data_IF_599551647683
#
_entry.id   IF_599551647683
#
_cell.length_a   1.000
_cell.length_b   1.000
_cell.length_c   1.000
_cell.angle_alpha   90.00
_cell.angle_beta   90.00
_cell.angle_gamma   90.00
#
_symmetry.space_group_name_H-M   'P 1'
#
loop_
_entity.id
_entity.type
_entity.pdbx_description
1 polymer ?
#
# COMPACT_ATOMS: atom_id res chain seq x y z
N UNK A 1 -17.50 7.05 -22.55
CA UNK A 1 -17.26 7.27 -21.06
C UNK A 1 -16.27 7.78 -20.36
N UNK A 2 -16.44 8.87 -19.61
CA UNK A 2 -15.21 9.67 -18.96
C UNK A 2 -15.15 9.43 -17.58
N UNK A 3 -14.16 8.67 -17.08
CA UNK A 3 -14.31 8.15 -15.85
C UNK A 3 -12.83 9.01 -15.20
N UNK A 4 -13.36 10.03 -14.16
CA UNK A 4 -12.50 10.65 -13.22
C UNK A 4 -11.65 10.06 -12.52
N UNK A 5 -10.59 10.35 -12.20
CA UNK A 5 -9.18 9.64 -11.30
C UNK A 5 -8.37 10.78 -10.62
N UNK A 6 -7.36 10.75 -10.14
CA UNK A 6 -6.71 11.28 -9.16
C UNK A 6 -5.34 10.69 -9.35
N UNK A 7 -3.94 11.35 -9.71
CA UNK A 7 -2.91 10.73 -10.06
C UNK A 7 -2.14 11.37 -8.40
N UNK A 8 -1.34 10.91 -7.64
CA UNK A 8 -0.87 10.93 -6.42
C UNK A 8 0.17 9.98 -6.58
N UNK A 9 1.43 10.27 -5.33
CA UNK A 9 2.76 9.92 -5.25
C UNK A 9 2.71 10.28 -3.81
N UNK A 10 3.44 8.77 -3.36
CA UNK A 10 4.27 9.36 -2.06
C UNK A 10 5.62 8.38 -2.17
N UNK A 11 6.83 9.05 -1.89
CA UNK A 11 8.02 9.38 -2.05
C UNK A 11 8.71 8.32 -3.58
N UNK A 12 7.54 8.79 -4.32
CA UNK A 12 7.92 8.04 -5.79
C UNK A 12 6.87 6.87 -6.51
N UNK A 13 6.41 6.41 -5.68
CA UNK A 13 5.57 5.17 -5.10
C UNK A 13 4.52 5.90 -5.46
N UNK A 14 3.70 5.79 -7.07
CA UNK A 14 2.77 6.23 -7.52
C UNK A 14 1.29 5.31 -7.66
N UNK A 15 0.00 6.17 -8.11
CA UNK A 15 -1.11 5.52 -7.58
C UNK A 15 -1.88 6.36 -8.83
N UNK A 16 -3.03 5.28 -9.22
CA UNK A 16 -4.23 5.80 -9.52
C UNK A 16 -5.50 5.68 -8.78
N UNK A 17 -5.87 7.16 -8.21
CA UNK A 17 -6.87 6.68 -7.12
C UNK A 17 -8.73 7.08 -7.58
N UNK A 18 -9.11 6.34 -7.51
CA UNK A 18 -10.46 6.58 -7.55
C UNK A 18 -11.46 6.70 -6.69
N UNK A 19 -12.06 7.41 -6.67
CA UNK A 19 -13.59 7.85 -5.44
C UNK A 19 -14.26 7.81 -6.24
N UNK A 20 -15.36 6.28 -5.65
CA UNK A 20 -16.41 5.42 -6.15
C UNK A 20 -17.47 5.68 -4.72
N UNK A 21 -17.36 6.63 -4.45
CA UNK A 21 -18.48 6.72 -3.17
C UNK A 21 -19.58 7.25 -4.05
N UNK A 22 -19.58 8.20 -5.07
CA UNK A 22 -20.58 8.76 -5.42
C UNK A 22 -20.84 8.01 -6.67
N UNK A 23 -20.10 7.37 -7.19
CA UNK A 23 -19.71 6.89 -8.58
C UNK A 23 -19.58 5.69 -8.76
N UNK A 24 -19.58 4.73 -8.16
CA UNK A 24 -19.10 3.78 -8.04
C UNK A 24 -18.94 2.76 -9.63
N UNK A 25 -17.31 2.20 -9.54
CA UNK A 25 -17.06 2.00 -11.09
C UNK A 25 -16.52 0.53 -10.43
N UNK A 26 -17.07 -0.50 -11.40
CA UNK A 26 -16.53 -1.93 -11.62
C UNK A 26 -15.05 -1.99 -12.10
N UNK A 27 -14.34 -2.09 -11.41
CA UNK A 27 -12.80 -2.93 -12.01
C UNK A 27 -12.35 -3.95 -12.39
N UNK A 28 -12.35 -5.11 -13.51
CA UNK A 28 -11.76 -5.97 -13.50
C UNK A 28 -9.92 -5.76 -13.47
N UNK A 29 -9.31 -7.15 -13.48
CA UNK A 29 -8.16 -7.29 -13.60
C UNK A 29 -7.35 -7.02 -14.94
N UNK A 30 -8.45 -6.74 -16.22
CA UNK A 30 -8.03 -6.72 -17.29
C UNK A 30 -7.58 -4.72 -17.29
N UNK A 31 -8.75 -4.07 -16.72
CA UNK A 31 -8.74 -2.97 -16.43
C UNK A 31 -7.59 -2.29 -16.18
N UNK A 32 -7.73 -3.09 -14.49
CA UNK A 32 -6.15 -2.45 -13.85
C UNK A 32 -4.88 -2.57 -14.41
N UNK A 33 -4.82 -3.71 -15.18
CA UNK A 33 -3.57 -4.07 -15.95
C UNK A 33 -3.12 -2.94 -17.15
N UNK A 34 -4.10 -2.75 -17.77
CA UNK A 34 -4.28 -1.28 -18.77
C UNK A 34 -4.18 -0.41 -18.57
N UNK A 35 -5.08 0.58 -17.63
CA UNK A 35 -4.53 1.23 -17.00
C UNK A 35 -3.18 1.79 -16.30
N UNK A 36 -2.48 0.97 -15.61
CA UNK A 36 -1.56 1.02 -14.88
C UNK A 36 0.21 0.77 -15.71
N UNK A 37 -0.25 0.53 -17.47
CA UNK A 37 0.23 0.40 -17.98
C UNK A 37 1.37 1.16 -18.04
N UNK A 38 2.77 2.16 -18.30
CA UNK A 38 3.02 3.38 -18.49
C UNK A 38 3.62 3.38 -19.43
N UNK A 39 3.31 2.53 -20.92
CA UNK A 39 3.35 3.59 -22.19
C UNK A 39 2.16 3.32 -23.08
N UNK A 40 1.25 2.39 -22.74
CA UNK A 40 -0.14 2.63 -23.53
C UNK A 40 -1.17 2.91 -22.50
N UNK A 41 -1.06 3.23 -21.20
CA UNK A 41 -2.16 3.73 -20.19
C UNK A 41 -2.16 5.06 -19.56
N UNK A 42 -2.24 4.84 -17.94
CA UNK A 42 -2.24 6.12 -17.18
C UNK A 42 -0.51 6.03 -16.79
N UNK A 43 -0.55 4.82 -16.16
CA UNK A 43 0.89 4.33 -16.11
C UNK A 43 0.43 4.43 -14.11
N UNK A 44 0.94 3.27 -13.54
CA UNK A 44 0.83 3.42 -11.81
C UNK A 44 1.68 1.87 -11.20
N UNK A 45 2.22 2.62 -10.32
CA UNK A 45 2.77 1.13 -9.36
C UNK A 45 1.39 0.46 -8.84
N UNK A 46 0.14 1.21 -8.65
CA UNK A 46 -0.74 0.54 -8.01
C UNK A 46 -1.99 1.62 -8.19
N UNK A 47 -3.00 0.52 -8.18
CA UNK A 47 -4.51 1.51 -8.37
C UNK A 47 -5.16 1.27 -7.10
N UNK A 48 -5.78 2.30 -6.63
CA UNK A 48 -6.69 2.42 -5.16
C UNK A 48 -7.97 2.89 -5.93
N UNK A 49 -8.98 2.39 -4.89
CA UNK A 49 -10.34 2.32 -4.94
C UNK A 49 -11.20 2.62 -3.32
N UNK A 50 -11.24 4.00 -3.80
CA UNK A 50 -12.39 4.62 -2.44
C UNK A 50 -13.71 4.02 -2.04
N UNK A 51 -14.42 3.28 -1.36
CA UNK A 51 -15.51 2.92 -1.22
C UNK A 51 -16.19 3.68 0.41
N UNK A 52 -17.64 4.01 0.18
CA UNK A 52 -18.30 4.27 1.31
C UNK A 52 -18.17 3.19 2.21
N UNK A 53 -18.25 3.10 3.76
CA UNK A 53 -18.78 2.25 5.09
C UNK A 53 -20.39 2.60 5.44
N UNK A 54 -20.78 2.45 5.87
CA UNK A 54 -22.19 2.87 6.76
C UNK A 54 -21.71 3.34 7.98
N UNK A 55 -20.57 4.06 8.21
CA UNK A 55 -20.03 4.42 9.65
C UNK A 55 -19.52 5.68 9.24
N UNK A 56 -19.73 6.66 9.51
CA UNK A 56 -19.18 8.35 9.16
C UNK A 56 -17.39 8.12 9.64
N UNK A 57 -16.90 9.24 8.87
CA UNK A 57 -15.65 9.03 9.04
C UNK A 57 -14.56 7.52 8.66
N UNK A 58 -15.03 6.59 7.98
CA UNK A 58 -14.62 5.63 7.83
C UNK A 58 -14.87 5.11 6.34
N UNK A 59 -13.69 4.98 5.79
CA UNK A 59 -13.66 4.67 4.33
C UNK A 59 -13.24 2.78 3.79
N UNK A 60 -13.94 2.24 3.35
CA UNK A 60 -13.05 1.07 2.66
C UNK A 60 -12.18 1.61 1.43
N UNK A 61 -11.08 0.83 1.15
CA UNK A 61 -10.20 1.14 0.11
C UNK A 61 -9.57 -0.78 -0.39
N UNK A 62 -9.72 -0.12 -1.79
CA UNK A 62 -8.92 -1.81 -2.16
C UNK A 62 -7.68 -1.10 -3.45
N UNK A 63 -7.13 -2.25 -2.85
CA UNK A 63 -5.25 -1.47 -3.60
C UNK A 63 -5.45 -2.87 -4.82
N UNK A 64 -4.69 -2.34 -5.89
CA UNK A 64 -4.49 -3.58 -6.63
C UNK A 64 -2.90 -2.54 -7.42
N UNK A 65 -2.44 -4.02 -7.73
CA UNK A 65 -0.97 -4.24 -7.92
C UNK A 65 -1.31 -3.94 -9.57
N UNK A 66 -0.55 -3.59 -10.20
CA UNK A 66 -0.21 -2.77 -11.57
C UNK A 66 -0.40 -4.37 -12.59
N UNK A 67 -0.35 -5.61 -11.96
CA UNK A 67 -0.96 -6.83 -12.91
C UNK A 67 -2.06 -7.63 -12.31
N UNK A 68 -2.64 -6.37 -11.45
CA UNK A 68 -4.58 -6.62 -11.55
C UNK A 68 -5.13 -7.23 -10.15
N UNK A 69 -3.41 -8.04 -9.43
CA UNK A 69 -3.59 -8.92 -8.13
C UNK A 69 -4.23 -7.15 -6.95
N UNK A 70 -4.65 -8.20 -6.11
CA UNK A 70 -5.36 -7.16 -5.40
C UNK A 70 -3.89 -7.66 -4.00
N UNK A 71 -4.20 -6.66 -3.15
CA UNK A 71 -3.12 -6.39 -2.09
C UNK A 71 -3.67 -5.65 -0.58
N UNK A 72 -3.57 -5.78 0.28
CA UNK A 72 -3.70 -5.23 1.80
C UNK A 72 -3.09 -4.42 2.02
N UNK A 73 -1.71 -4.12 1.81
CA UNK A 73 -0.95 -3.08 2.89
C UNK A 73 -0.44 -2.24 1.54
N UNK A 74 -0.46 -1.34 1.55
CA UNK A 74 0.15 0.12 0.85
C UNK A 74 0.63 1.26 1.82
N UNK A 75 1.05 1.49 2.75
CA UNK A 75 1.73 2.42 3.31
C UNK A 75 1.31 3.80 2.75
N UNK A 76 1.90 4.01 1.77
CA UNK A 76 2.18 5.13 1.39
C UNK A 76 0.50 5.66 0.01
N UNK A 77 0.11 4.68 -0.32
CA UNK A 77 -1.29 4.60 -1.00
C UNK A 77 -2.33 5.05 0.32
N UNK A 78 -2.09 4.21 1.05
CA UNK A 78 -3.21 4.81 2.34
C UNK A 78 -2.59 6.32 2.91
N UNK A 79 -1.48 6.53 2.99
CA UNK A 79 -1.26 8.16 3.08
C UNK A 79 -2.32 8.99 2.23
N UNK A 80 -1.89 8.73 0.85
CA UNK A 80 -2.20 9.40 -0.62
C UNK A 80 -3.78 9.76 0.17
N UNK A 81 -4.55 8.69 0.00
CA UNK A 81 -6.23 8.44 0.33
C UNK A 81 -6.35 9.03 1.49
N UNK A 82 -6.01 9.24 2.65
CA UNK A 82 -6.49 10.16 3.70
C UNK A 82 -5.90 11.46 2.88
N UNK A 83 -5.26 12.04 2.45
CA UNK A 83 -4.91 12.83 2.50
C UNK A 83 -5.84 13.79 1.34
N UNK A 84 -6.10 12.86 0.08
CA UNK A 84 -7.28 13.24 -0.60
C UNK A 84 -8.73 13.09 0.13
N UNK A 85 -8.55 12.14 1.14
CA UNK A 85 -9.92 12.51 1.73
C UNK A 85 -10.28 13.70 2.66
N UNK A 86 -9.47 14.12 3.48
CA UNK A 86 -8.94 14.91 4.04
C UNK A 86 -9.70 16.11 3.77
N UNK A 87 -8.63 16.56 2.71
CA UNK A 87 -9.23 17.78 2.17
C UNK A 87 -10.34 18.08 1.63
N UNK A 88 -10.76 16.76 1.17
CA UNK A 88 -12.04 16.49 0.54
C UNK A 88 -13.67 16.71 1.50
N UNK A 89 -13.66 16.46 2.36
CA UNK A 89 -14.27 16.28 3.50
C UNK A 89 -13.98 17.10 4.88
N UNK A 90 -13.02 17.99 4.34
CA UNK A 90 -12.20 19.02 5.71
C UNK A 90 -12.20 18.13 6.94
N UNK A 91 -11.58 16.94 6.96
CA UNK A 91 -11.28 16.18 8.39
C UNK A 91 -10.00 16.00 8.37
N UNK A 92 -9.17 16.30 9.89
CA UNK A 92 -8.31 16.31 10.33
C UNK A 92 -8.13 14.47 11.01
N UNK A 93 -8.83 13.31 11.36
CA UNK A 93 -9.02 12.11 11.48
C UNK A 93 -10.44 11.81 10.45
N UNK A 94 -9.53 10.27 10.17
CA UNK A 94 -10.37 9.04 9.76
C UNK A 94 -9.64 7.79 9.68
N UNK A 95 -10.93 6.97 9.11
CA UNK A 95 -10.58 5.50 9.49
C UNK A 95 -10.60 4.69 7.96
N UNK A 96 -9.44 4.39 7.71
CA UNK A 96 -9.17 3.77 6.26
C UNK A 96 -9.46 2.10 6.40
N UNK A 97 -10.55 1.36 5.84
CA UNK A 97 -10.74 -0.15 6.34
C UNK A 97 -10.10 -0.64 4.82
N UNK A 98 -8.90 -1.84 5.39
CA UNK A 98 -8.28 -2.47 4.02
C UNK A 98 -8.66 -3.80 4.31
N UNK A 99 -7.73 -4.53 3.18
CA UNK A 99 -7.86 -6.11 3.82
C UNK A 99 -7.15 -6.45 4.73
N UNK A 100 -6.28 -5.79 5.02
CA UNK A 100 -4.83 -5.66 6.13
C UNK A 100 -5.82 -5.57 7.47
N UNK A 101 -6.95 -4.41 7.51
CA UNK A 101 -7.49 -4.67 8.28
C UNK A 101 -7.84 -2.94 8.72
N UNK A 102 -7.92 -2.16 10.20
CA UNK A 102 -8.57 -0.86 10.04
C UNK A 102 -7.39 0.14 10.75
N UNK A 103 -7.08 0.62 9.59
CA UNK A 103 -5.92 1.71 9.77
C UNK A 103 -6.66 3.30 10.03
N UNK A 104 -6.14 3.74 11.12
CA UNK A 104 -6.43 4.80 11.47
C UNK A 104 -5.59 5.56 10.89
N UNK A 105 -6.06 6.99 10.69
CA UNK A 105 -4.86 8.52 9.86
C UNK A 105 -5.11 9.42 10.59
N UNK A 106 -4.62 10.35 11.11
CA UNK A 106 -4.71 11.80 11.68
C UNK A 106 -3.75 12.79 10.92
N UNK A 107 -3.85 13.63 10.75
CA UNK A 107 -3.07 15.17 9.50
C UNK A 107 -3.03 15.81 10.70
N UNK A 108 -1.88 16.28 11.20
CA UNK A 108 -1.05 17.49 11.92
C UNK A 108 0.06 18.24 10.80
N UNK A 109 0.06 19.54 11.01
CA UNK A 109 0.89 20.17 10.17
C UNK A 109 1.13 20.20 8.39
N UNK A 110 0.24 19.21 8.14
CA UNK A 110 -0.35 19.15 6.45
C UNK A 110 0.61 17.52 6.49
N UNK A 111 1.34 17.24 7.68
CA UNK A 111 1.30 15.57 7.65
C UNK A 111 0.72 14.58 8.00
N UNK A 112 0.42 13.66 7.55
CA UNK A 112 -0.48 12.62 7.41
C UNK A 112 0.09 11.64 8.01
N UNK A 113 -0.21 11.02 9.02
CA UNK A 113 0.49 9.56 9.61
C UNK A 113 -0.85 8.97 9.69
N UNK A 114 -0.42 7.39 8.89
CA UNK A 114 -0.91 6.29 9.07
C UNK A 114 -0.70 5.43 10.18
N UNK A 115 -1.34 4.92 11.03
CA UNK A 115 -1.09 3.69 12.18
C UNK A 115 -1.07 2.45 11.22
N UNK A 116 -0.43 1.69 11.14
CA UNK A 116 -0.16 0.48 10.30
C UNK A 116 -0.39 -0.56 11.37
N UNK A 117 -0.23 -0.43 12.43
CA UNK A 117 -0.81 -1.26 13.86
C UNK A 117 0.84 -2.17 14.20
N UNK A 118 1.39 -2.89 14.55
CA UNK A 118 1.76 -3.95 15.32
C UNK A 118 2.67 -4.39 14.14
N UNK A 119 4.10 -4.66 14.40
CA UNK A 119 4.85 -5.40 13.29
C UNK A 119 4.55 -7.02 14.07
N UNK A 120 4.44 -7.87 12.54
CA UNK A 120 4.52 -9.42 13.47
C UNK A 120 5.84 -10.11 13.21
N UNK A 121 5.88 -11.16 13.89
CA UNK A 121 7.35 -11.53 13.35
C UNK A 121 7.23 -12.72 13.51
N UNK A 122 6.01 -13.71 13.99
CA UNK A 122 5.98 -14.81 13.62
C UNK A 122 6.14 -15.46 12.02
N UNK A 123 6.95 -16.79 12.02
CA UNK A 123 7.41 -17.19 10.35
C UNK A 123 6.16 -17.38 9.26
N UNK A 124 5.07 -17.84 10.01
CA UNK A 124 3.86 -17.98 9.43
C UNK A 124 2.90 -16.49 8.80
N UNK A 125 3.62 -15.47 9.66
CA UNK A 125 3.03 -14.08 9.20
C UNK A 125 3.91 -13.53 8.17
N UNK A 126 4.89 -14.12 8.19
CA UNK A 126 6.01 -13.47 7.16
C UNK A 126 6.03 -14.45 5.80
N UNK A 127 5.26 -15.15 5.34
CA UNK A 127 5.09 -16.58 4.63
C UNK A 127 6.46 -16.94 4.12
N UNK A 128 7.37 -17.39 5.39
CA UNK A 128 8.98 -18.02 5.30
C UNK A 128 8.51 -19.35 4.94
N UNK A 129 9.29 -19.97 4.21
CA UNK A 129 9.34 -21.76 3.53
C UNK A 129 8.92 -22.25 5.34
N UNK A 130 9.79 -22.16 6.02
CA UNK A 130 9.83 -23.18 7.04
C UNK A 130 9.83 -21.98 8.73
N UNK A 131 9.59 -22.67 9.43
CA UNK A 131 9.88 -22.37 10.70
C UNK A 131 11.57 -22.07 11.09
N UNK A 132 11.82 -21.13 11.72
CA UNK A 132 12.72 -20.14 11.80
C UNK A 132 13.01 -19.17 12.59
N UNK A 133 13.87 -18.72 13.30
CA UNK A 133 14.38 -17.15 13.57
C UNK A 133 14.13 -16.30 12.28
N UNK A 134 13.18 -15.47 12.57
CA UNK A 134 12.65 -14.51 12.11
C UNK A 134 13.31 -13.05 11.68
N UNK A 135 14.20 -13.09 13.13
CA UNK A 135 15.14 -11.83 13.37
C UNK A 135 16.99 -11.87 12.77
N UNK A 136 16.88 -13.23 11.83
CA UNK A 136 18.05 -13.59 11.63
C UNK A 136 18.02 -14.74 10.40
N UNK A 137 17.03 -14.83 9.34
CA UNK A 137 17.20 -15.49 8.11
C UNK A 137 18.48 -15.09 7.48
N UNK A 138 18.95 -16.33 6.91
CA UNK A 138 20.24 -16.63 6.08
C UNK A 138 19.49 -16.23 4.82
N UNK A 139 20.29 -15.14 3.85
CA UNK A 139 20.15 -14.96 2.79
C UNK A 139 21.26 -14.58 1.70
N UNK A 140 22.25 -16.02 1.23
CA UNK A 140 23.46 -16.32 0.87
C UNK A 140 24.41 -15.89 2.33
N UNK A 141 24.97 -14.62 1.92
CA UNK A 141 26.45 -14.26 2.52
C UNK A 141 25.64 -13.17 3.19
N UNK A 142 24.47 -12.77 3.27
CA UNK A 142 23.54 -11.42 4.18
C UNK A 142 22.86 -12.26 5.53
N UNK A 143 22.51 -11.28 6.32
CA UNK A 143 21.24 -11.81 7.18
C UNK A 143 20.40 -10.92 7.35
N UNK A 144 19.36 -11.21 7.12
CA UNK A 144 17.62 -10.26 7.03
C UNK A 144 17.09 -10.36 8.60
N UNK A 145 16.53 -9.56 8.97
CA UNK A 145 15.49 -9.20 10.02
C UNK A 145 14.27 -8.95 9.18
N UNK A 146 13.50 -10.58 9.36
CA UNK A 146 12.27 -10.22 8.34
C UNK A 146 10.72 -9.93 9.35
N UNK A 147 10.14 -9.02 9.15
CA UNK A 147 8.79 -9.60 9.62
C UNK A 147 8.19 -8.83 8.65
N UNK A 148 6.46 -8.57 9.43
CA UNK A 148 5.16 -8.35 8.18
C UNK A 148 4.62 -7.41 8.72
N UNK A 149 4.28 -5.87 8.62
CA UNK A 149 3.36 -4.97 8.62
C UNK A 149 2.37 -5.30 8.02
N UNK A 150 1.91 -6.21 7.48
CA UNK A 150 0.91 -6.40 6.47
C UNK A 150 0.81 -6.71 5.06
N UNK A 151 2.59 -6.69 4.99
CA UNK A 151 3.11 -6.81 3.63
C UNK A 151 4.40 -7.39 4.23
N UNK A 152 5.16 -8.45 3.76
CA UNK A 152 6.36 -9.22 4.19
C UNK A 152 7.71 -8.22 3.71
N UNK A 153 8.61 -8.23 5.03
CA UNK A 153 9.68 -7.17 4.43
C UNK A 153 10.95 -8.39 5.09
N UNK A 154 12.11 -7.76 4.42
CA UNK A 154 13.09 -8.67 4.60
C UNK A 154 13.99 -7.27 4.31
N UNK A 155 14.64 -6.89 5.92
CA UNK A 155 15.80 -5.53 6.40
C UNK A 155 16.89 -6.26 5.88
N UNK A 156 17.78 -5.60 5.40
CA UNK A 156 19.11 -6.25 5.70
C UNK A 156 20.16 -4.57 6.26
N UNK A 157 21.18 -5.09 6.52
CA UNK A 157 21.83 -3.34 7.23
C UNK A 157 23.27 -3.68 6.43
N UNK A 158 23.47 -2.56 5.78
CA UNK A 158 24.62 -2.91 5.13
C UNK A 158 25.20 -1.26 5.63
N UNK A 159 26.43 -1.80 6.06
CA UNK A 159 27.74 -0.47 5.62
C UNK A 159 27.95 0.11 4.25
N UNK A 160 28.05 -0.63 3.10
CA UNK A 160 28.30 0.18 1.89
C UNK A 160 26.87 -0.29 0.85
N UNK A 161 26.03 0.96 0.13
CA UNK A 161 25.86 0.16 -1.13
C UNK A 161 25.90 -0.71 -2.19
N UNK A 162 27.19 -0.69 -2.24
CA UNK A 162 28.17 -1.57 -3.61
C UNK A 162 28.00 -2.73 -3.10
N UNK A 163 27.12 -3.35 -1.77
CA UNK A 163 26.93 -4.51 -1.81
C UNK A 163 25.73 -5.17 -1.82
N UNK A 164 24.83 -4.30 -2.84
CA UNK A 164 23.77 -4.19 -3.05
C UNK A 164 23.93 -5.19 -4.51
N UNK A 165 24.77 -4.99 -4.95
CA UNK A 165 25.30 -5.71 -6.38
C UNK A 165 25.36 -7.27 -6.39
N UNK A 166 25.33 -7.21 -5.10
CA UNK A 166 25.73 -9.00 -4.79
C UNK A 166 24.32 -9.66 -4.22
N UNK A 167 23.55 -9.07 -4.03
CA UNK A 167 22.09 -9.90 -4.11
C UNK A 167 21.06 -9.91 -5.37
N UNK A 168 21.05 -11.06 -5.29
CA UNK A 168 20.41 -11.92 -6.42
C UNK A 168 18.68 -11.42 -6.21
N UNK A 169 18.41 -10.23 -6.53
CA UNK A 169 16.73 -10.26 -6.04
C UNK A 169 16.08 -10.40 -7.07
#
# INVERSE_FOLDING_TARGET
MKIPFIKMHGLGNDFIIFDNIDNPIIHDAKFIIKISNRRLGIGCDQVLTIENTDIHENFKVKMYNSNGSETGACGNGTRCVADYLMKRDNLYSLNIESISGNLPCTKVDNVVTVNMGKPKFDWEDIPLSNEQNTQNVSLDEFEAFCLSMGNPHAVIFMENLDQLERLDL
#
